data_IF_674173955536
#
_entry.id   IF_674173955536
#
_cell.length_a   1.000
_cell.length_b   1.000
_cell.length_c   1.000
_cell.angle_alpha   90.00
_cell.angle_beta   90.00
_cell.angle_gamma   90.00
#
_symmetry.space_group_name_H-M   'P 1'
#
loop_
_entity.id
_entity.type
_entity.pdbx_description
1 polymer ?
#
# COMPACT_ATOMS: atom_id res chain seq x y z
N UNK A 1 -11.05 28.60 -4.16
CA UNK A 1 -12.30 27.72 -5.85
C UNK A 1 -11.39 28.69 -6.46
N UNK A 2 -10.55 29.82 -6.85
CA UNK A 2 -10.38 30.48 -8.25
C UNK A 2 -9.05 30.00 -8.88
N UNK A 3 -8.27 29.40 -7.69
CA UNK A 3 -6.22 29.74 -7.76
C UNK A 3 -6.40 28.20 -8.39
N UNK A 4 -7.00 26.93 -8.56
CA UNK A 4 -7.09 25.97 -9.20
C UNK A 4 -7.00 25.56 -10.00
N UNK A 5 -7.80 26.59 -11.11
CA UNK A 5 -8.24 26.33 -12.74
C UNK A 5 -6.75 26.91 -13.42
N UNK A 6 -5.67 27.85 -13.13
CA UNK A 6 -5.00 28.34 -13.43
C UNK A 6 -3.34 27.55 -13.43
N UNK A 7 -3.25 26.14 -12.89
CA UNK A 7 -2.52 25.48 -13.35
C UNK A 7 -2.26 24.02 -14.51
N UNK A 8 -3.87 24.04 -14.75
CA UNK A 8 -4.29 23.29 -15.66
C UNK A 8 -4.04 23.60 -17.16
N UNK A 9 -3.82 24.54 -17.66
CA UNK A 9 -3.35 25.61 -18.65
C UNK A 9 -1.98 25.71 -18.89
N UNK A 10 -1.37 25.79 -18.51
CA UNK A 10 0.19 25.57 -18.60
C UNK A 10 0.85 24.40 -18.76
N UNK A 11 0.09 23.52 -19.75
CA UNK A 11 0.49 22.44 -20.16
C UNK A 11 0.00 21.91 -21.67
N UNK A 12 -0.89 22.81 -22.42
CA UNK A 12 -1.48 22.65 -23.91
C UNK A 12 -0.75 23.76 -24.88
N UNK A 13 0.46 23.89 -24.38
CA UNK A 13 1.17 24.82 -25.81
C UNK A 13 1.95 24.27 -26.13
N UNK A 14 1.60 22.56 -26.68
CA UNK A 14 2.97 21.84 -27.56
C UNK A 14 2.13 21.52 -28.28
N UNK A 15 3.36 22.45 -29.85
CA UNK A 15 3.01 22.29 -31.45
C UNK A 15 2.92 21.07 -31.63
N UNK A 16 1.63 20.82 -32.47
CA UNK A 16 0.70 19.59 -32.89
C UNK A 16 2.22 18.52 -33.55
N UNK A 17 2.79 17.43 -33.22
CA UNK A 17 3.26 16.84 -34.24
C UNK A 17 2.29 16.04 -35.13
N UNK A 18 2.93 15.68 -36.11
CA UNK A 18 1.83 14.70 -37.19
C UNK A 18 1.32 13.71 -36.53
N UNK A 19 0.47 12.94 -36.36
CA UNK A 19 0.32 11.58 -35.97
C UNK A 19 1.73 10.40 -36.05
N UNK A 20 2.07 10.81 -37.35
CA UNK A 20 3.20 9.94 -37.72
C UNK A 20 4.50 9.68 -36.60
N UNK A 21 4.65 10.92 -36.06
CA UNK A 21 5.65 11.40 -34.94
C UNK A 21 5.35 11.39 -33.97
N UNK A 22 3.79 11.47 -33.55
CA UNK A 22 3.39 11.01 -32.33
C UNK A 22 3.70 9.42 -32.01
N UNK A 23 2.92 8.44 -32.82
CA UNK A 23 3.21 7.18 -33.18
C UNK A 23 4.64 6.82 -32.83
N UNK A 24 5.71 7.22 -33.90
CA UNK A 24 6.93 7.17 -33.50
C UNK A 24 7.12 7.42 -31.90
N UNK A 25 7.25 8.36 -31.05
CA UNK A 25 7.15 8.54 -30.17
C UNK A 25 7.05 7.68 -29.25
N UNK A 26 5.45 7.15 -29.44
CA UNK A 26 4.91 6.14 -28.47
C UNK A 26 5.52 4.96 -28.42
N UNK A 27 5.64 4.42 -29.58
CA UNK A 27 7.01 3.23 -29.88
C UNK A 27 8.02 3.66 -29.25
N UNK A 28 8.91 4.64 -29.79
CA UNK A 28 9.95 4.64 -29.02
C UNK A 28 10.49 4.30 -27.56
N UNK A 29 9.20 5.16 -26.80
CA UNK A 29 8.88 5.40 -25.36
C UNK A 29 8.66 3.86 -25.12
N UNK A 30 7.54 2.82 -25.86
CA UNK A 30 7.52 1.50 -25.39
C UNK A 30 8.78 0.97 -25.49
N UNK A 31 9.42 1.16 -26.91
CA UNK A 31 10.92 0.11 -27.16
C UNK A 31 11.52 0.44 -25.79
N UNK A 32 11.90 1.74 -25.16
CA UNK A 32 12.61 1.99 -24.31
C UNK A 32 12.49 1.51 -22.93
N UNK A 33 11.40 0.67 -23.10
CA UNK A 33 10.27 0.37 -21.48
C UNK A 33 10.93 -1.20 -22.13
N UNK A 34 10.87 -1.68 -23.14
CA UNK A 34 11.24 -3.15 -23.80
C UNK A 34 11.99 -3.55 -23.25
N UNK A 35 13.24 -2.56 -23.94
CA UNK A 35 14.88 -2.87 -23.95
C UNK A 35 15.56 -2.26 -22.87
N UNK A 36 15.26 -1.75 -22.12
CA UNK A 36 15.72 -0.59 -20.78
C UNK A 36 17.33 -0.40 -21.09
N UNK A 37 17.66 -0.10 -21.89
CA UNK A 37 19.38 0.01 -22.06
C UNK A 37 19.82 1.32 -21.14
N UNK A 38 18.88 1.53 -19.84
CA UNK A 38 19.16 3.01 -19.24
C UNK A 38 20.48 2.51 -18.02
N UNK A 39 21.13 3.60 -18.23
CA UNK A 39 22.63 3.34 -17.07
C UNK A 39 21.74 3.42 -15.53
N UNK A 40 22.26 2.43 -14.58
CA UNK A 40 21.51 2.19 -13.57
C UNK A 40 21.61 3.69 -12.37
N UNK A 41 23.32 4.15 -12.80
CA UNK A 41 23.92 4.65 -11.65
C UNK A 41 23.00 6.46 -12.15
N UNK A 42 22.25 6.27 -13.45
CA UNK A 42 21.57 7.65 -13.58
C UNK A 42 20.20 7.87 -13.16
N UNK A 43 19.38 8.96 -12.25
CA UNK A 43 18.42 9.02 -12.64
C UNK A 43 16.97 8.41 -13.45
N UNK A 44 16.11 7.22 -13.00
CA UNK A 44 15.64 6.97 -14.20
C UNK A 44 13.76 7.35 -13.97
N UNK A 45 12.99 7.77 -15.03
CA UNK A 45 12.02 8.40 -14.41
C UNK A 45 10.55 7.46 -15.79
N UNK A 46 10.08 6.88 -14.90
CA UNK A 46 8.75 6.17 -15.78
C UNK A 46 7.53 6.63 -15.67
N UNK A 47 6.96 6.74 -16.61
CA UNK A 47 5.69 7.26 -16.80
C UNK A 47 4.65 6.41 -17.43
N UNK A 48 4.10 5.73 -16.56
CA UNK A 48 3.04 4.56 -17.30
C UNK A 48 1.13 4.51 -17.02
N UNK A 49 0.29 4.15 -17.85
CA UNK A 49 -0.90 3.84 -17.63
C UNK A 49 -0.70 2.93 -16.47
N UNK A 50 -1.84 2.82 -15.76
CA UNK A 50 -2.17 1.64 -14.85
C UNK A 50 -3.76 1.52 -15.31
N UNK A 51 -3.86 -0.22 -15.25
CA UNK A 51 -5.12 -0.66 -15.19
C UNK A 51 -4.90 -1.65 -13.74
N UNK A 52 -5.78 -1.34 -13.23
CA UNK A 52 -6.14 -2.07 -11.71
C UNK A 52 -7.46 -2.93 -11.65
N UNK A 53 -7.64 -3.79 -11.14
CA UNK A 53 -9.23 -4.41 -10.45
C UNK A 53 -9.01 -5.05 -8.76
N UNK A 54 -10.02 -4.87 -8.08
CA UNK A 54 -10.11 -5.71 -6.94
C UNK A 54 -11.58 -5.45 -6.56
N UNK A 55 -11.90 -6.19 -5.79
CA UNK A 55 -13.40 -6.30 -5.46
C UNK A 55 -13.72 -5.28 -4.84
N UNK A 56 -13.20 -3.85 -4.25
CA UNK A 56 -13.48 -2.85 -3.65
C UNK A 56 -13.68 -1.76 -4.68
N UNK A 57 -12.68 -1.75 -5.99
CA UNK A 57 -12.95 -0.70 -6.72
C UNK A 57 -13.24 -0.83 -8.35
N UNK A 58 -13.51 -2.53 -8.36
CA UNK A 58 -13.78 -3.09 -10.07
C UNK A 58 -12.59 -2.59 -10.58
N UNK A 59 -13.05 -2.42 -11.78
CA UNK A 59 -12.05 -1.61 -12.48
C UNK A 59 -11.41 -0.51 -12.17
N UNK A 60 -10.17 -0.13 -12.03
CA UNK A 60 -9.64 0.85 -11.70
C UNK A 60 -8.70 1.34 -13.04
N UNK A 61 -8.64 2.61 -13.63
CA UNK A 61 -7.48 3.30 -14.61
C UNK A 61 -6.98 4.41 -13.86
N UNK A 62 -5.73 4.31 -14.03
CA UNK A 62 -4.82 5.44 -13.81
C UNK A 62 -3.48 6.15 -14.49
N UNK A 63 -2.65 6.75 -13.76
CA UNK A 63 -1.26 6.80 -14.15
C UNK A 63 -0.85 7.19 -13.36
N UNK A 64 0.51 6.07 -13.42
CA UNK A 64 1.33 6.22 -12.54
C UNK A 64 3.11 6.98 -12.74
N UNK A 65 3.66 7.45 -12.29
CA UNK A 65 5.00 7.58 -12.31
C UNK A 65 6.10 7.32 -11.06
N UNK A 66 7.14 6.93 -11.56
CA UNK A 66 8.09 6.17 -10.84
C UNK A 66 9.65 6.88 -11.07
N UNK A 67 10.19 7.02 -10.10
CA UNK A 67 11.78 8.11 -9.77
C UNK A 67 12.52 6.98 -8.88
N UNK A 68 13.35 6.14 -9.67
CA UNK A 68 14.74 5.77 -9.30
C UNK A 68 16.08 6.50 -9.15
N UNK A 69 16.34 6.59 -7.90
CA UNK A 69 18.18 7.67 -8.28
C UNK A 69 18.82 6.73 -7.09
N UNK A 70 20.21 7.01 -7.15
CA UNK A 70 21.05 6.97 -5.63
C UNK A 70 21.54 8.28 -5.74
N UNK A 71 21.83 8.67 -4.39
CA UNK A 71 22.26 10.01 -4.31
C UNK A 71 23.74 10.12 -4.60
N UNK A 72 23.76 11.44 -5.27
CA UNK A 72 24.68 11.11 -5.45
C UNK A 72 25.65 10.79 -6.86
N UNK A 73 24.49 9.76 -7.37
CA UNK A 73 24.75 8.43 -8.73
C UNK A 73 25.79 7.58 -8.00
N UNK A 74 25.65 7.34 -6.96
CA UNK A 74 27.13 6.52 -6.13
C UNK A 74 26.13 4.91 -5.32
N UNK A 75 26.17 4.09 -6.38
CA UNK A 75 25.37 2.94 -6.39
C UNK A 75 25.97 2.67 -4.95
N UNK A 76 26.94 2.93 -4.52
CA UNK A 76 26.96 1.91 -2.76
C UNK A 76 26.21 2.23 -2.04
N UNK A 77 25.62 3.59 -2.30
CA UNK A 77 24.34 4.11 -1.59
C UNK A 77 23.22 3.14 -1.94
N UNK A 78 22.07 2.93 -1.24
CA UNK A 78 20.85 2.06 -1.25
C UNK A 78 19.93 3.08 -2.61
N UNK A 79 19.23 2.43 -3.52
CA UNK A 79 18.20 2.97 -4.41
C UNK A 79 17.19 3.76 -3.42
N UNK A 80 17.31 5.48 -4.00
CA UNK A 80 16.01 6.05 -3.59
C UNK A 80 14.92 5.89 -5.01
N UNK A 81 13.19 6.06 -4.25
CA UNK A 81 12.08 5.45 -5.01
C UNK A 81 11.22 6.70 -4.47
N UNK A 82 10.30 7.11 -5.77
CA UNK A 82 9.32 8.08 -5.11
C UNK A 82 8.81 7.52 -6.56
N UNK A 83 7.50 7.06 -5.92
CA UNK A 83 5.85 6.62 -6.60
C UNK A 83 4.54 7.64 -6.48
N UNK A 84 4.19 8.10 -7.60
CA UNK A 84 3.27 8.61 -7.81
C UNK A 84 2.25 7.91 -8.60
N UNK A 85 0.98 8.00 -8.10
CA UNK A 85 -0.29 7.21 -8.32
C UNK A 85 -1.61 8.17 -8.45
N UNK A 86 -1.72 8.05 -9.88
CA UNK A 86 -3.38 8.54 -9.28
C UNK A 86 -4.19 7.56 -10.49
N UNK A 87 -5.82 7.60 -9.97
CA UNK A 87 -6.77 6.41 -10.11
C UNK A 87 -8.47 7.30 -10.11
N UNK A 88 -8.88 7.01 -11.24
CA UNK A 88 -10.44 6.70 -11.34
C UNK A 88 -11.02 5.45 -11.57
N UNK A 89 -12.23 4.88 -10.74
CA UNK A 89 -12.47 3.51 -10.49
C UNK A 89 -14.36 3.88 -11.24
N UNK A 90 -14.95 2.90 -11.69
CA UNK A 90 -16.06 2.80 -12.05
C UNK A 90 -17.05 3.14 -11.02
N UNK A 91 -16.66 2.99 -9.88
CA UNK A 91 -17.12 2.88 -8.87
C UNK A 91 -17.59 5.18 -8.04
N UNK A 92 -16.73 5.70 -8.89
CA UNK A 92 -16.74 6.81 -8.90
C UNK A 92 -15.88 7.02 -8.19
N UNK A 93 -14.67 5.94 -7.15
CA UNK A 93 -13.63 6.68 -6.37
C UNK A 93 -12.26 7.10 -7.22
N UNK A 94 -11.18 8.33 -6.70
CA UNK A 94 -10.89 8.94 -6.91
C UNK A 94 -9.45 8.87 -6.28
N UNK A 95 -8.61 9.31 -6.81
CA UNK A 95 -7.29 9.17 -5.58
C UNK A 95 -6.08 10.15 -6.31
N UNK A 96 -4.98 10.68 -5.40
CA UNK A 96 -3.45 10.66 -5.59
C UNK A 96 -2.69 10.17 -4.56
N UNK A 97 -1.91 9.37 -5.07
CA UNK A 97 -0.75 8.75 -4.09
C UNK A 97 0.61 8.91 -4.04
N UNK A 98 1.23 9.78 -3.45
CA UNK A 98 2.83 9.97 -3.51
C UNK A 98 3.47 9.09 -2.45
N UNK A 99 4.24 7.75 -3.04
CA UNK A 99 5.11 6.97 -1.64
C UNK A 99 6.34 6.92 -1.80
N UNK A 100 7.64 7.26 -1.27
CA UNK A 100 8.62 7.37 -1.10
C UNK A 100 9.64 6.62 -0.03
N UNK A 101 10.64 6.18 -0.40
CA UNK A 101 12.17 5.75 0.38
C UNK A 101 12.86 6.36 -0.28
N UNK A 102 13.18 7.45 0.27
CA UNK A 102 14.50 8.07 -0.08
C UNK A 102 15.87 7.81 1.13
N UNK A 103 16.87 8.28 0.66
CA UNK A 103 18.55 7.41 1.46
C UNK A 103 19.12 8.94 0.85
N UNK A 104 20.15 9.12 1.97
CA UNK A 104 21.01 10.15 1.75
C UNK A 104 22.13 9.93 1.61
N UNK A 105 23.98 10.76 1.58
CA UNK A 105 24.61 10.14 1.41
C UNK A 105 24.97 8.78 2.12
N UNK A 106 26.01 7.87 1.90
CA UNK A 106 26.22 6.88 2.61
C UNK A 106 25.09 6.36 3.49
N UNK A 107 23.84 6.42 2.81
CA UNK A 107 22.85 5.83 3.88
C UNK A 107 22.57 6.25 5.09
N UNK A 108 23.04 7.56 5.48
CA UNK A 108 22.62 8.20 6.92
C UNK A 108 21.88 8.81 7.15
N UNK A 109 20.13 9.57 6.30
CA UNK A 109 19.42 9.36 6.57
C UNK A 109 18.32 8.17 5.68
N UNK A 110 17.29 7.94 6.14
CA UNK A 110 16.53 7.20 5.38
C UNK A 110 15.09 8.43 5.88
N UNK A 111 14.38 8.52 4.87
CA UNK A 111 12.97 9.11 4.37
C UNK A 111 11.96 8.09 4.21
N UNK A 112 11.07 8.02 4.99
CA UNK A 112 10.14 6.41 4.60
C UNK A 112 8.52 7.19 4.56
N UNK A 113 7.71 7.69 3.53
CA UNK A 113 6.63 8.04 3.65
C UNK A 113 5.64 8.11 2.34
N UNK A 114 4.06 8.19 2.91
CA UNK A 114 3.52 8.23 2.07
C UNK A 114 2.88 9.43 1.76
N UNK A 115 1.94 10.35 0.73
CA UNK A 115 0.93 10.82 1.19
C UNK A 115 -0.10 10.55 0.12
N UNK A 116 -1.57 10.41 0.68
CA UNK A 116 -2.89 10.01 0.10
C UNK A 116 -4.03 11.16 0.73
N UNK A 117 -4.34 11.33 -0.80
CA UNK A 117 -5.71 11.98 -0.92
C UNK A 117 -6.81 11.31 -1.86
N UNK A 118 -7.75 10.67 -1.50
CA UNK A 118 -8.81 10.12 -2.40
C UNK A 118 -10.30 10.10 -1.61
N UNK A 119 -11.14 10.18 -2.19
CA UNK A 119 -12.30 9.72 -2.41
C UNK A 119 -12.99 8.21 -2.49
N UNK A 120 -13.25 7.45 -1.63
CA UNK A 120 -12.90 6.42 -1.80
C UNK A 120 -14.40 5.61 -0.79
N UNK A 121 -15.59 5.78 -1.42
CA UNK A 121 -16.54 4.95 -1.08
C UNK A 121 -16.29 3.51 -0.72
N UNK A 122 -16.27 3.15 0.63
CA UNK A 122 -15.96 1.65 1.38
C UNK A 122 -17.55 1.22 1.66
N UNK A 123 -17.04 -0.38 1.78
CA UNK A 123 -18.05 -0.78 2.51
C UNK A 123 -17.91 -1.08 4.60
N UNK A 124 -18.44 -0.69 4.90
CA UNK A 124 -18.42 -0.58 6.61
C UNK A 124 -19.33 -2.01 6.80
N UNK A 125 -18.84 -2.98 7.63
CA UNK A 125 -19.64 -3.86 7.97
C UNK A 125 -19.72 -3.91 9.90
N UNK A 126 -19.62 -2.58 10.36
CA UNK A 126 -19.30 -2.27 11.96
C UNK A 126 -17.72 -2.61 12.34
N UNK A 127 -17.67 -2.80 13.98
CA UNK A 127 -16.34 -3.00 14.41
C UNK A 127 -16.54 -4.29 15.38
N UNK A 128 -15.04 -5.26 15.43
CA UNK A 128 -15.15 -6.50 15.59
C UNK A 128 -14.91 -7.43 14.81
N UNK A 129 -14.87 -8.91 15.35
CA UNK A 129 -14.43 -10.09 14.24
C UNK A 129 -15.27 -10.66 14.02
N UNK A 130 -16.69 -10.54 14.51
CA UNK A 130 -18.29 -11.37 14.43
C UNK A 130 -19.28 -10.34 13.58
N UNK A 131 -18.73 -9.34 13.28
CA UNK A 131 -19.75 -8.59 12.22
C UNK A 131 -20.20 -9.56 11.29
N UNK A 132 -21.14 -9.35 10.64
CA UNK A 132 -22.33 -10.30 9.53
C UNK A 132 -21.51 -9.54 8.49
N UNK A 133 -21.95 -10.28 7.05
CA UNK A 133 -22.11 -9.80 5.87
C UNK A 133 -23.14 -8.58 5.25
N UNK A 134 -24.95 -9.10 6.38
CA UNK A 134 -25.34 -8.29 6.35
C UNK A 134 -25.71 -7.05 7.13
N UNK A 135 -24.69 -6.51 7.71
CA UNK A 135 -24.14 -5.65 8.58
C UNK A 135 -23.14 -4.24 7.41
N UNK A 136 -23.79 -4.46 6.00
CA UNK A 136 -23.00 -3.97 5.11
C UNK A 136 -23.23 -2.37 5.00
N UNK A 137 -23.03 -1.25 5.17
CA UNK A 137 -23.13 0.29 4.51
C UNK A 137 -21.86 0.79 3.76
N UNK A 138 -22.54 1.64 3.13
CA UNK A 138 -20.99 2.65 2.02
C UNK A 138 -20.53 3.74 3.31
N UNK A 139 -19.70 3.90 3.23
CA UNK A 139 -18.93 5.03 3.92
C UNK A 139 -18.36 5.75 2.85
N UNK A 140 -19.35 6.82 2.37
CA UNK A 140 -18.07 7.71 1.55
C UNK A 140 -17.15 8.90 2.67
N UNK A 141 -16.18 9.19 2.22
CA UNK A 141 -15.69 10.15 2.85
C UNK A 141 -14.33 10.75 1.77
N UNK A 142 -14.14 11.79 1.89
CA UNK A 142 -12.61 12.37 1.75
C UNK A 142 -11.76 12.09 2.65
N UNK A 143 -10.47 11.79 2.44
CA UNK A 143 -9.38 11.65 3.29
C UNK A 143 -7.35 12.07 2.41
N UNK A 144 -7.01 12.67 3.08
CA UNK A 144 -6.11 13.18 3.09
C UNK A 144 -5.05 12.49 4.24
N UNK A 145 -4.54 11.76 4.08
CA UNK A 145 -3.50 10.99 4.74
C UNK A 145 -2.15 11.52 4.54
N UNK A 146 -1.16 11.53 5.24
CA UNK A 146 0.34 12.39 5.15
C UNK A 146 1.10 11.55 6.45
N UNK A 147 2.19 10.41 6.32
CA UNK A 147 2.68 9.44 6.60
C UNK A 147 4.16 10.32 6.43
N UNK A 148 5.05 10.36 7.53
CA UNK A 148 6.52 10.23 7.14
C UNK A 148 7.55 10.08 8.47
N UNK A 149 8.27 9.02 8.27
CA UNK A 149 9.29 8.60 9.09
C UNK A 149 10.51 9.33 8.56
N UNK A 150 11.23 10.19 9.21
CA UNK A 150 12.37 10.71 9.06
C UNK A 150 13.69 9.95 10.33
N UNK A 151 14.13 9.35 9.91
CA UNK A 151 15.08 8.17 10.38
C UNK A 151 16.47 8.25 10.06
N UNK A 152 17.02 8.45 11.25
CA UNK A 152 18.34 8.08 10.96
C UNK A 152 19.24 6.86 11.21
N UNK A 153 20.30 6.54 10.22
CA UNK A 153 20.82 5.14 10.75
C UNK A 153 21.65 5.65 11.85
N UNK A 154 21.88 3.89 13.19
CA UNK A 154 22.20 3.86 13.69
C UNK A 154 23.16 3.17 14.10
N UNK A 155 23.09 2.11 13.11
CA UNK A 155 24.22 1.15 13.23
C UNK A 155 23.62 0.02 11.91
N UNK A 156 24.76 -0.32 10.83
CA UNK A 156 24.62 -1.30 9.34
C UNK A 156 23.49 -0.84 8.88
N UNK A 157 22.51 -1.47 8.84
CA UNK A 157 21.03 -1.45 8.04
C UNK A 157 19.65 -1.38 9.18
N UNK A 158 20.19 -0.46 10.08
CA UNK A 158 19.78 -0.10 11.34
C UNK A 158 19.43 1.41 11.67
N UNK A 159 18.06 1.77 11.56
CA UNK A 159 17.45 3.36 11.72
C UNK A 159 16.60 3.31 13.08
N UNK A 160 16.53 4.66 13.26
CA UNK A 160 15.72 5.29 14.28
C UNK A 160 15.32 7.04 14.18
N UNK A 161 14.30 6.92 14.25
CA UNK A 161 13.59 8.69 14.18
C UNK A 161 12.48 8.87 14.79
N UNK A 162 11.89 9.53 14.05
CA UNK A 162 10.43 10.67 14.92
C UNK A 162 9.45 9.71 13.60
N UNK A 163 8.06 9.48 13.82
CA UNK A 163 6.96 9.39 13.04
C UNK A 163 6.27 10.59 12.96
N UNK A 164 5.07 10.94 11.76
CA UNK A 164 4.67 11.91 11.63
C UNK A 164 3.43 10.77 11.02
N UNK A 165 2.07 10.91 11.89
CA UNK A 165 0.99 10.06 11.27
C UNK A 165 -0.29 11.75 11.33
N UNK A 166 -0.56 11.95 9.84
CA UNK A 166 -1.81 13.19 9.78
C UNK A 166 -2.83 13.00 8.87
N UNK A 167 -3.92 12.99 9.67
CA UNK A 167 -5.04 12.12 9.01
C UNK A 167 -5.98 13.37 9.34
N UNK A 168 -7.07 13.68 7.93
CA UNK A 168 -7.93 14.88 7.64
C UNK A 168 -9.11 13.46 7.11
N UNK A 169 -10.07 13.43 7.48
CA UNK A 169 -11.45 12.83 6.77
C UNK A 169 -12.34 13.42 7.10
N UNK A 170 -13.08 13.89 5.73
CA UNK A 170 -13.93 14.62 5.56
C UNK A 170 -15.46 14.48 4.86
N UNK A 171 -16.33 15.00 5.30
CA UNK A 171 -17.54 14.70 4.27
C UNK A 171 -18.03 12.88 4.36
N UNK A 172 -18.08 13.03 5.34
CA UNK A 172 -18.54 11.09 5.81
C UNK A 172 -20.19 11.26 5.46
N UNK A 173 -20.21 10.18 5.01
CA UNK A 173 -21.97 10.09 4.50
C UNK A 173 -21.65 8.78 4.52
N UNK A 174 -22.77 7.96 5.43
CA UNK A 174 -23.51 6.57 5.54
C UNK A 174 -24.36 6.18 4.65
N UNK A 175 -24.22 5.64 3.81
CA UNK A 175 -25.73 5.31 3.41
C UNK A 175 -26.09 3.67 3.61
N UNK A 176 -27.34 3.58 3.74
CA UNK A 176 -28.38 2.74 3.92
C UNK A 176 -28.28 2.01 5.82
N UNK A 177 -28.50 3.34 6.63
CA UNK A 177 -28.19 3.21 8.01
C UNK A 177 -29.05 1.84 8.13
N UNK A 178 -28.36 0.26 8.08
CA UNK A 178 -29.56 -0.55 8.80
C UNK A 178 -29.80 0.43 10.37
N UNK A 179 -30.45 0.34 10.62
CA UNK A 179 -30.53 0.18 12.50
C UNK A 179 -30.14 -1.12 13.12
N UNK A 180 -28.72 -0.50 12.99
CA UNK A 180 -27.75 -1.27 13.74
C UNK A 180 -28.05 -1.11 15.83
N UNK A 181 -27.58 -1.96 16.75
CA UNK A 181 -27.47 -1.54 17.66
C UNK A 181 -26.19 -0.71 17.96
N UNK A 182 -25.91 0.47 17.56
CA UNK A 182 -24.92 1.82 17.71
C UNK A 182 -24.03 0.89 18.66
N UNK A 183 -22.70 0.97 18.50
CA UNK A 183 -21.84 0.40 19.02
C UNK A 183 -21.31 1.81 20.11
N UNK A 184 -21.46 1.56 21.42
CA UNK A 184 -21.25 2.88 22.32
C UNK A 184 -20.27 3.82 21.89
N UNK A 185 -19.86 4.39 20.64
CA UNK A 185 -19.04 5.92 20.17
C UNK A 185 -18.55 4.93 18.77
N UNK A 186 -19.25 5.37 17.54
CA UNK A 186 -18.60 5.12 16.40
C UNK A 186 -17.71 6.70 16.33
N UNK A 187 -16.13 6.70 16.61
CA UNK A 187 -15.64 7.60 16.85
C UNK A 187 -15.22 8.45 15.33
N UNK A 188 -15.02 9.13 14.82
CA UNK A 188 -15.09 10.08 13.03
C UNK A 188 -15.95 9.55 12.40
N UNK A 189 -17.20 9.27 12.77
CA UNK A 189 -18.54 9.77 12.00
C UNK A 189 -18.98 10.57 11.04
N UNK A 190 -18.31 11.43 11.64
CA UNK A 190 -18.86 13.15 11.27
C UNK A 190 -17.61 13.94 10.74
N UNK A 191 -17.01 13.29 10.27
CA UNK A 191 -14.92 13.65 10.04
C UNK A 191 -14.44 14.30 11.36
N UNK A 192 -12.47 14.18 11.17
CA UNK A 192 -12.21 14.35 11.80
C UNK A 192 -10.39 14.80 11.34
N UNK A 193 -10.04 15.53 12.34
CA UNK A 193 -8.25 15.67 12.21
C UNK A 193 -7.74 15.04 13.30
N UNK A 194 -6.81 14.31 12.57
CA UNK A 194 -5.81 13.74 14.11
C UNK A 194 -4.14 14.10 13.63
N UNK A 195 -4.00 14.34 14.39
CA UNK A 195 -1.80 14.46 13.65
C UNK A 195 -1.48 13.82 15.30
N UNK A 196 -0.82 12.68 14.81
CA UNK A 196 0.44 11.71 15.70
C UNK A 196 1.73 11.79 15.71
N UNK A 197 2.25 12.30 16.77
CA UNK A 197 3.48 11.92 16.73
C UNK A 197 4.18 11.25 17.39
N UNK A 198 6.08 10.55 17.39
CA UNK A 198 6.18 9.43 17.76
C UNK A 198 7.47 9.32 16.83
N UNK A 199 7.82 7.61 17.74
CA UNK A 199 8.91 6.98 17.34
C UNK A 199 9.10 5.97 16.51
N UNK A 200 10.14 6.26 15.42
CA UNK A 200 9.99 5.20 14.46
C UNK A 200 11.57 4.35 14.77
N UNK A 201 11.47 2.71 14.51
CA UNK A 201 12.46 1.64 14.32
C UNK A 201 12.25 1.23 12.90
N UNK A 202 13.15 0.99 11.77
CA UNK A 202 13.24 0.32 11.03
C UNK A 202 14.86 -0.62 10.63
N UNK A 203 14.56 -1.95 10.50
CA UNK A 203 15.61 -2.46 10.01
C UNK A 203 15.42 -3.29 8.56
N UNK A 204 16.20 -2.70 7.70
CA UNK A 204 15.90 -3.03 6.39
C UNK A 204 17.18 -3.55 5.69
N UNK A 205 17.43 -4.87 5.09
CA UNK A 205 18.69 -4.94 4.94
C UNK A 205 17.90 -5.51 3.36
N UNK A 206 17.20 -5.57 2.80
CA UNK A 206 16.59 -5.81 1.14
C UNK A 206 17.17 -5.10 0.49
N UNK A 207 17.83 -5.68 -0.40
CA UNK A 207 19.37 -5.26 -1.59
C UNK A 207 17.76 -4.64 -2.95
N UNK A 208 16.72 -4.82 -3.19
CA UNK A 208 15.77 -4.27 -4.14
C UNK A 208 14.28 -4.24 -3.82
N UNK A 209 14.05 -3.34 -3.60
CA UNK A 209 12.61 -3.06 -2.81
C UNK A 209 11.54 -2.88 -3.88
N UNK A 210 11.65 -3.07 -5.14
CA UNK A 210 10.54 -3.15 -6.09
C UNK A 210 10.15 -4.72 -6.27
N UNK A 211 11.29 -5.27 -6.27
CA UNK A 211 10.63 -6.79 -6.46
C UNK A 211 11.69 -7.67 -5.17
N UNK A 212 11.24 -8.16 -4.30
CA UNK A 212 12.06 -8.46 -2.81
C UNK A 212 12.49 -9.90 -2.74
N UNK A 213 13.68 -10.84 -3.40
CA UNK A 213 14.19 -11.96 -3.38
C UNK A 213 14.68 -11.86 -1.51
N UNK A 214 15.27 -11.84 -1.43
CA UNK A 214 16.34 -11.69 0.08
C UNK A 214 16.51 -10.63 0.97
N UNK A 215 16.28 -10.67 2.40
CA UNK A 215 16.56 -9.81 3.22
C UNK A 215 15.42 -9.84 4.16
N UNK A 216 15.56 -9.02 4.90
CA UNK A 216 14.91 -8.89 5.78
C UNK A 216 14.35 -7.15 6.15
N UNK A 217 12.81 -7.23 6.35
CA UNK A 217 12.31 -5.65 6.87
C UNK A 217 11.76 -5.55 7.97
N UNK A 218 12.27 -4.61 8.82
CA UNK A 218 10.93 -5.04 10.03
C UNK A 218 11.05 -3.34 10.62
N UNK A 219 9.65 -3.04 10.62
CA UNK A 219 9.23 -1.78 11.50
C UNK A 219 8.77 -1.73 12.27
N UNK A 220 8.97 -1.06 13.60
CA UNK A 220 8.33 -0.47 15.17
C UNK A 220 7.79 1.37 14.66
N UNK A 221 6.43 1.10 14.58
CA UNK A 221 6.02 2.60 14.48
C UNK A 221 5.40 3.17 16.00
N UNK A 222 5.55 3.60 17.05
CA UNK A 222 4.48 4.13 18.00
C UNK A 222 4.24 5.67 17.31
N UNK A 223 2.92 6.15 17.93
CA UNK A 223 2.57 6.82 17.71
C UNK A 223 1.46 7.53 18.34
N UNK A 224 1.34 8.68 19.01
CA UNK A 224 0.71 9.39 20.17
C UNK A 224 -0.07 10.41 19.22
N UNK A 225 -1.79 10.28 19.20
CA UNK A 225 -2.27 11.34 19.15
C UNK A 225 -2.68 12.49 20.01
N UNK A 226 -3.11 13.87 20.26
CA UNK A 226 -3.22 14.33 21.68
C UNK A 226 -4.02 15.79 20.90
N UNK A 227 -5.23 15.80 21.69
CA UNK A 227 -5.79 17.18 21.33
C UNK A 227 -4.43 18.08 21.14
N UNK A 228 -4.05 17.95 22.34
CA UNK A 228 -2.66 19.36 22.41
C UNK A 228 -1.94 19.43 21.15
N UNK A 229 -1.74 18.39 20.44
CA UNK A 229 -1.12 18.51 18.99
C UNK A 229 -2.53 18.37 17.64
N UNK A 230 -3.19 19.53 17.74
CA UNK A 230 -4.15 19.88 16.46
C UNK A 230 -4.96 18.37 16.40
N UNK A 231 -5.27 17.45 17.18
CA UNK A 231 -5.86 16.28 17.15
C UNK A 231 -7.72 16.02 17.40
N UNK A 232 -8.68 15.49 16.79
CA UNK A 232 -10.01 15.64 17.88
C UNK A 232 -10.20 14.46 18.37
N UNK A 233 -9.12 13.67 19.00
CA UNK A 233 -9.36 12.09 19.60
C UNK A 233 -7.37 11.71 19.47
N UNK A 234 -7.95 11.91 21.60
CA UNK A 234 -6.66 11.18 21.90
C UNK A 234 -6.44 9.57 22.23
N UNK A 235 -5.62 9.02 21.20
CA UNK A 235 -5.01 7.90 21.01
C UNK A 235 -4.03 7.50 21.11
N UNK A 236 -3.22 6.02 21.37
CA UNK A 236 -2.12 5.76 21.33
C UNK A 236 -2.13 4.27 19.84
N UNK A 237 -0.83 4.37 19.15
CA UNK A 237 -1.10 3.68 17.80
C UNK A 237 0.51 3.07 18.28
N UNK A 238 0.49 1.44 18.03
CA UNK A 238 1.43 0.62 17.73
C UNK A 238 1.55 -0.07 16.32
N UNK A 239 2.15 0.19 15.46
CA UNK A 239 2.13 -0.63 13.88
C UNK A 239 3.85 -1.41 13.76
N UNK A 240 3.30 -2.61 13.88
CA UNK A 240 4.56 -3.67 13.68
C UNK A 240 4.65 -4.33 12.56
N UNK A 241 5.39 -4.29 11.24
CA UNK A 241 5.07 -4.64 9.99
C UNK A 241 6.86 -5.31 9.86
N UNK A 242 6.73 -6.93 9.84
CA UNK A 242 7.84 -7.51 9.97
C UNK A 242 7.56 -8.83 8.45
N UNK A 243 8.84 -8.22 7.66
CA UNK A 243 8.99 -9.10 6.37
C UNK A 243 10.42 -10.27 6.12
N UNK A 244 10.26 -11.45 5.63
CA UNK A 244 11.29 -12.36 5.52
C UNK A 244 11.17 -12.76 3.83
N UNK A 245 12.56 -12.49 3.75
CA UNK A 245 12.33 -13.13 2.38
C UNK A 245 13.64 -14.21 2.00
N UNK A 246 13.25 -15.10 1.24
CA UNK A 246 14.52 -15.61 1.35
C UNK A 246 14.08 -16.58 -0.48
N UNK A 247 15.57 -16.64 -1.50
CA UNK A 247 15.53 -17.31 -2.75
C UNK A 247 15.93 -18.97 -2.16
N UNK A 248 14.85 -19.52 -2.15
CA UNK A 248 14.88 -20.81 -1.77
C UNK A 248 15.78 -21.69 -2.76
N UNK A 249 15.55 -21.27 -4.11
CA UNK A 249 16.36 -21.79 -4.80
C UNK A 249 16.29 -21.16 -6.29
N UNK A 250 16.72 -21.19 -7.25
CA UNK A 250 16.95 -20.53 -8.57
C UNK A 250 15.38 -19.81 -8.84
N UNK A 251 15.14 -18.84 -9.27
CA UNK A 251 13.82 -18.49 -9.16
C UNK A 251 12.54 -18.30 -8.04
N UNK A 252 12.78 -18.80 -7.30
CA UNK A 252 12.06 -19.35 -6.32
C UNK A 252 12.38 -18.69 -5.08
N UNK A 253 11.04 -17.75 -4.64
CA UNK A 253 11.36 -17.10 -3.11
C UNK A 253 10.73 -17.42 -2.38
N UNK A 254 10.73 -17.77 -1.07
CA UNK A 254 9.42 -17.41 -0.13
C UNK A 254 9.17 -16.51 1.01
N UNK A 255 8.18 -16.11 0.63
CA UNK A 255 8.19 -14.27 1.38
C UNK A 255 6.99 -14.84 2.32
N UNK A 256 7.82 -14.26 3.75
CA UNK A 256 6.85 -14.25 4.89
C UNK A 256 6.65 -12.92 5.31
N UNK A 257 5.07 -12.35 5.74
CA UNK A 257 5.24 -11.04 6.41
C UNK A 257 4.26 -12.16 7.97
N UNK A 258 4.52 -10.91 8.65
CA UNK A 258 3.34 -10.45 9.73
C UNK A 258 3.10 -9.20 10.05
N UNK A 259 2.33 -8.73 10.34
CA UNK A 259 1.75 -7.62 10.78
C UNK A 259 0.55 -7.59 12.32
N UNK A 260 0.80 -6.63 13.02
CA UNK A 260 0.53 -6.39 14.58
C UNK A 260 0.95 -5.10 14.99
N UNK A 261 -0.93 -4.42 14.73
CA UNK A 261 -1.33 -3.23 14.87
C UNK A 261 -2.16 -3.12 16.26
N UNK A 262 -1.75 -2.28 17.06
CA UNK A 262 -2.46 -1.84 18.43
C UNK A 262 -2.38 -0.77 18.67
N UNK A 263 -4.00 -0.64 18.74
CA UNK A 263 -4.41 0.87 19.61
C UNK A 263 -5.62 0.68 21.05
N UNK A 264 -5.15 2.03 21.43
CA UNK A 264 -5.83 2.80 22.93
C UNK A 264 -6.22 3.79 22.05
N UNK A 265 -7.64 3.84 23.41
CA UNK A 265 -7.97 5.78 23.29
C UNK A 265 -9.32 5.44 22.35
N UNK A 266 -9.50 6.87 21.89
CA UNK A 266 -10.61 7.31 20.94
C UNK A 266 -10.11 7.05 19.54
N UNK A 267 -9.99 6.24 19.14
CA UNK A 267 -9.41 5.79 17.84
C UNK A 267 -10.74 6.08 16.78
N UNK A 268 -10.44 7.19 15.59
CA UNK A 268 -11.53 7.24 14.48
C UNK A 268 -11.64 5.48 13.99
N UNK A 269 -12.93 5.41 13.40
CA UNK A 269 -13.19 4.50 12.61
C UNK A 269 -12.36 3.95 11.52
N UNK A 270 -11.94 4.98 10.65
CA UNK A 270 -11.26 4.35 9.77
C UNK A 270 -9.48 4.53 9.95
N UNK A 271 -9.05 4.62 10.83
CA UNK A 271 -8.16 4.27 12.02
C UNK A 271 -8.04 3.28 12.58
N UNK A 272 -9.07 2.35 12.69
CA UNK A 272 -8.82 1.22 13.52
C UNK A 272 -8.20 0.50 12.43
N UNK A 273 -7.47 -0.66 12.84
CA UNK A 273 -6.70 -1.75 12.19
C UNK A 273 -7.75 -2.58 11.90
N UNK A 274 -7.57 -3.15 10.60
CA UNK A 274 -8.16 -3.85 9.28
C UNK A 274 -7.70 -5.07 8.55
N UNK A 275 -8.67 -5.72 8.17
CA UNK A 275 -8.76 -7.17 7.72
C UNK A 275 -8.70 -6.75 6.31
N UNK A 276 -8.22 -7.75 5.45
CA UNK A 276 -8.61 -7.05 3.91
C UNK A 276 -8.25 -6.28 3.08
N UNK A 277 -8.31 -6.81 1.46
CA UNK A 277 -7.83 -6.08 0.72
C UNK A 277 -7.06 -6.36 0.01
N UNK A 278 -5.76 -5.69 -1.06
CA UNK A 278 -5.20 -6.69 -2.23
C UNK A 278 -3.69 -6.66 -1.41
N UNK A 279 -3.37 -6.03 -0.09
CA UNK A 279 -2.30 -6.04 0.36
C UNK A 279 -2.27 -7.15 1.26
N UNK A 280 -2.70 -7.04 2.17
CA UNK A 280 -3.04 -7.68 3.60
C UNK A 280 -4.51 -8.86 3.70
N UNK A 281 -4.28 -10.05 3.67
CA UNK A 281 -5.31 -11.13 3.83
C UNK A 281 -6.33 -10.88 2.68
N UNK A 282 -5.93 -11.08 1.04
CA UNK A 282 -6.44 -11.06 0.22
C UNK A 282 -7.68 -12.27 -0.34
N UNK A 283 -8.68 -11.74 -0.62
CA UNK A 283 -9.69 -12.51 -0.93
C UNK A 283 -11.11 -12.31 0.11
N UNK A 284 -10.46 -10.99 1.59
CA UNK A 284 -11.40 -10.60 2.23
C UNK A 284 -11.55 -9.14 1.54
N UNK A 285 -12.83 -8.53 1.34
CA UNK A 285 -12.94 -7.03 1.25
C UNK A 285 -12.28 -6.05 2.37
N UNK A 286 -11.48 -5.05 2.07
CA UNK A 286 -10.96 -4.40 2.72
C UNK A 286 -11.69 -4.01 3.74
N UNK A 287 -11.40 -3.57 5.18
CA UNK A 287 -11.98 -3.07 6.13
C UNK A 287 -12.72 -4.24 6.42
N UNK A 288 -13.32 -5.16 6.11
CA UNK A 288 -14.29 -6.31 6.43
C UNK A 288 -14.45 -6.77 7.67
N UNK A 289 -13.59 -6.80 8.26
CA UNK A 289 -12.94 -6.63 10.09
C UNK A 289 -12.11 -5.78 10.44
N UNK A 290 -12.56 -4.73 11.25
CA UNK A 290 -11.44 -3.64 12.21
C UNK A 290 -12.34 -3.86 13.42
N UNK A 291 -10.68 -3.55 14.44
CA UNK A 291 -11.35 -3.42 15.56
C UNK A 291 -9.75 -2.46 16.12
N UNK A 292 -9.51 -2.68 17.45
CA UNK A 292 -8.45 -1.56 18.40
C UNK A 292 -7.15 -2.63 18.10
N UNK A 293 -7.35 -3.72 17.62
CA UNK A 293 -6.21 -4.47 17.76
C UNK A 293 -6.36 -5.69 16.08
N UNK A 294 -5.17 -5.58 15.63
CA UNK A 294 -4.90 -6.60 14.49
C UNK A 294 -3.63 -7.38 14.75
N UNK A 295 -3.45 -8.82 14.54
CA UNK A 295 -2.86 -10.22 14.34
C UNK A 295 -2.53 -10.39 12.98
N UNK A 296 -2.01 -10.04 11.90
CA UNK A 296 -2.36 -11.40 10.82
C UNK A 296 -0.62 -11.51 10.30
N UNK A 297 -0.51 -13.25 9.47
CA UNK A 297 0.39 -13.03 8.84
C UNK A 297 -0.22 -13.81 7.28
N UNK A 298 1.03 -13.68 6.69
CA UNK A 298 0.81 -13.69 5.11
C UNK A 298 2.30 -14.53 4.44
N UNK A 299 1.96 -15.57 3.86
CA UNK A 299 3.08 -15.81 3.38
C UNK A 299 3.08 -16.20 1.70
N UNK A 300 3.96 -16.44 0.80
CA UNK A 300 4.14 -16.32 -0.42
C UNK A 300 4.55 -17.19 -0.70
N UNK A 301 4.43 -18.14 -1.73
CA UNK A 301 5.86 -19.11 -2.74
C UNK A 301 5.60 -18.47 -3.72
N UNK A 302 6.64 -18.10 -4.85
CA UNK A 302 6.78 -17.29 -5.95
C UNK A 302 7.83 -17.94 -6.81
N UNK A 303 7.11 -18.31 -7.80
CA UNK A 303 8.11 -19.12 -9.25
C UNK A 303 8.47 -17.28 -10.02
N UNK A 304 9.76 -16.86 -10.01
CA UNK A 304 9.96 -15.66 -11.19
C UNK A 304 10.78 -15.32 -11.27
N UNK A 305 10.83 -15.91 -12.94
CA UNK A 305 10.13 -16.28 -13.60
C UNK A 305 10.13 -17.83 -13.70
N UNK A 306 8.48 -18.66 -14.08
CA UNK A 306 8.86 -19.97 -14.87
C UNK A 306 9.54 -20.52 -15.45
N UNK A 307 10.40 -21.54 -15.29
CA UNK A 307 11.25 -21.93 -16.37
C UNK A 307 10.31 -23.03 -17.05
N UNK A 308 9.53 -22.46 -18.21
CA UNK A 308 8.86 -23.20 -18.84
C UNK A 308 9.43 -22.86 -20.69
N UNK A 309 10.28 -22.32 -20.53
CA UNK A 309 11.48 -22.61 -21.91
C UNK A 309 11.42 -21.57 -23.13
N UNK A 310 10.36 -20.65 -23.26
CA UNK A 310 9.28 -20.33 -24.36
C UNK A 310 9.79 -18.92 -23.94
N UNK A 311 9.75 -18.24 -22.92
CA UNK A 311 9.77 -17.10 -22.27
C UNK A 311 9.87 -16.90 -20.74
N UNK A 312 10.79 -15.99 -20.32
CA UNK A 312 11.58 -15.79 -18.93
C UNK A 312 10.50 -14.81 -18.43
N UNK A 313 8.88 -13.80 -19.05
CA UNK A 313 8.34 -12.93 -18.41
C UNK A 313 7.41 -13.85 -17.58
N UNK A 314 6.75 -15.19 -17.89
CA UNK A 314 5.87 -15.52 -16.83
C UNK A 314 5.83 -15.79 -15.20
N UNK A 315 5.46 -15.88 -14.70
CA UNK A 315 5.81 -16.32 -12.98
C UNK A 315 4.29 -16.66 -12.41
N UNK A 316 4.33 -17.23 -11.56
CA UNK A 316 3.32 -17.84 -10.50
C UNK A 316 3.45 -17.37 -9.10
N UNK A 317 2.51 -17.73 -8.41
CA UNK A 317 2.71 -17.22 -7.12
C UNK A 317 1.44 -18.21 -6.35
N UNK A 318 1.93 -19.04 -5.04
CA UNK A 318 0.88 -19.53 -4.07
C UNK A 318 1.16 -18.74 -2.85
N UNK A 319 -0.31 -18.66 -2.34
CA UNK A 319 0.20 -17.48 -1.01
C UNK A 319 -1.01 -18.29 -0.07
N UNK A 320 -1.08 -18.28 1.15
CA UNK A 320 -1.81 -18.46 2.28
C UNK A 320 -1.45 -17.12 3.37
N UNK A 321 -2.62 -16.78 3.90
CA UNK A 321 -2.74 -15.68 5.59
C UNK A 321 -3.59 -16.16 6.30
N UNK A 322 -3.46 -15.75 7.61
CA UNK A 322 -4.58 -16.03 8.78
C UNK A 322 -4.20 -14.52 9.39
N UNK A 323 -5.14 -14.44 10.00
CA UNK A 323 -5.10 -13.03 11.03
C UNK A 323 -6.66 -12.82 11.81
N UNK A 324 -6.43 -12.10 12.66
CA UNK A 324 -7.85 -11.50 13.54
C UNK A 324 -7.67 -10.09 14.03
N UNK A 325 -9.29 -9.77 14.52
CA UNK A 325 -8.87 -8.63 14.85
C UNK A 325 -9.86 -8.52 16.37
N UNK A 326 -9.56 -7.66 17.33
CA UNK A 326 -9.89 -7.99 18.63
C UNK A 326 -10.07 -6.64 19.49
N UNK A 327 -10.72 -6.51 20.30
CA UNK A 327 -10.96 -5.19 21.21
C UNK A 327 -9.90 -5.24 22.12
N UNK A 328 -9.68 -6.88 23.10
CA UNK A 328 -9.20 -6.99 24.07
C UNK A 328 -7.82 -8.37 23.94
N UNK A 329 -6.76 -8.51 24.43
CA UNK A 329 -6.19 -10.12 24.43
C UNK A 329 -6.89 -10.89 24.98
N UNK A 330 -7.35 -10.77 25.87
CA UNK A 330 -8.56 -11.80 26.53
C UNK A 330 -9.45 -12.41 25.77
N UNK A 331 -10.09 -11.28 24.16
CA UNK A 331 -10.83 -11.61 23.20
C UNK A 331 -10.54 -12.59 22.28
N UNK A 332 -9.45 -12.78 22.45
CA UNK A 332 -8.70 -13.64 21.45
C UNK A 332 -9.09 -15.47 21.44
N UNK A 333 -9.90 -15.62 20.70
CA UNK A 333 -10.01 -16.75 20.52
C UNK A 333 -9.65 -17.82 19.10
N UNK A 334 -9.06 -18.83 19.45
CA UNK A 334 -8.55 -19.58 17.91
C UNK A 334 -9.75 -19.50 16.95
N UNK A 335 -10.77 -19.77 17.57
CA UNK A 335 -12.26 -19.83 16.58
C UNK A 335 -11.95 -18.34 15.96
N UNK A 336 -11.60 -17.28 16.33
CA UNK A 336 -11.99 -15.76 15.64
C UNK A 336 -11.12 -15.70 14.50
N UNK A 337 -10.02 -16.91 13.96
CA UNK A 337 -8.40 -16.82 13.17
C UNK A 337 -9.29 -16.56 11.52
N UNK A 338 -9.26 -15.99 11.35
CA UNK A 338 -9.61 -15.71 9.43
C UNK A 338 -8.61 -16.42 8.66
N UNK A 339 -9.01 -16.95 7.64
CA UNK A 339 -7.99 -17.49 7.00
C UNK A 339 -8.05 -17.39 5.53
N UNK A 340 -7.24 -17.56 4.46
CA UNK A 340 -7.24 -16.86 3.51
C UNK A 340 -6.27 -17.45 2.82
N UNK A 341 -6.29 -18.41 1.18
CA UNK A 341 -5.41 -18.86 0.60
C UNK A 341 -5.50 -18.45 -1.22
N UNK A 342 -4.61 -18.79 -1.77
CA UNK A 342 -5.08 -18.48 -3.42
C UNK A 342 -3.86 -18.81 -4.10
N UNK A 343 -3.60 -18.14 -5.30
CA UNK A 343 -2.60 -18.23 -6.47
C UNK A 343 -2.79 -17.43 -7.25
N UNK A 344 -1.75 -16.43 -7.84
CA UNK A 344 -1.56 -15.59 -8.95
C UNK A 344 -0.58 -16.19 -9.91
N UNK A 345 -1.11 -15.30 -10.89
CA UNK A 345 -0.03 -15.33 -11.79
C UNK A 345 0.97 -13.58 -12.16
N UNK A 346 1.93 -13.87 -12.76
CA UNK A 346 2.96 -12.80 -12.58
C UNK A 346 3.80 -12.55 -14.46
N UNK A 347 3.11 -11.03 -14.52
CA UNK A 347 3.96 -10.49 -16.05
C UNK A 347 4.92 -9.92 -15.92
N UNK A 348 6.35 -9.94 -16.32
CA UNK A 348 7.45 -9.51 -16.02
C UNK A 348 7.24 -8.46 -17.00
N UNK A 349 6.64 -6.88 -16.56
CA UNK A 349 6.40 -5.94 -17.40
C UNK A 349 7.89 -5.12 -17.76
N UNK A 350 8.75 -5.12 -16.34
CA UNK A 350 10.00 -4.07 -16.62
C UNK A 350 11.05 -4.61 -16.18
N UNK A 351 11.65 -5.38 -17.06
CA UNK A 351 12.90 -7.09 -17.22
C UNK A 351 13.96 -6.41 -15.82
N UNK A 352 14.52 -5.68 -16.36
CA UNK A 352 15.30 -4.98 -15.45
C UNK A 352 15.35 -4.00 -13.88
N UNK A 353 13.88 -3.93 -13.57
CA UNK A 353 13.44 -3.53 -12.26
C UNK A 353 12.84 -4.47 -11.92
N UNK A 354 12.69 -5.58 -12.24
CA UNK A 354 12.02 -6.79 -11.82
C UNK A 354 10.88 -6.69 -11.48
N UNK A 355 9.96 -5.92 -12.04
CA UNK A 355 8.44 -5.53 -11.82
C UNK A 355 7.52 -5.96 -12.63
N UNK A 356 6.64 -6.98 -12.58
CA UNK A 356 5.84 -7.52 -12.19
C UNK A 356 4.03 -6.78 -12.66
N UNK A 357 3.31 -7.22 -13.41
CA UNK A 357 1.88 -7.23 -13.18
C UNK A 357 1.55 -8.83 -12.44
N UNK A 358 0.72 -8.59 -11.34
CA UNK A 358 0.22 -9.80 -10.63
C UNK A 358 -1.43 -9.34 -11.03
N UNK A 359 -1.59 -10.88 -11.27
CA UNK A 359 -3.05 -11.57 -11.29
C UNK A 359 -3.53 -12.67 -10.08
N UNK A 360 -4.07 -12.02 -8.71
CA UNK A 360 -4.24 -12.98 -7.76
C UNK A 360 -5.72 -13.12 -7.91
N UNK A 361 -5.62 -14.02 -7.23
CA UNK A 361 -7.46 -15.33 -6.76
C UNK A 361 -7.33 -15.74 -5.43
N UNK A 362 -7.65 -15.04 -4.79
CA UNK A 362 -8.15 -15.30 -3.35
C UNK A 362 -9.34 -16.33 -3.05
N UNK A 363 -9.37 -16.85 -2.33
CA UNK A 363 -10.86 -17.82 -1.34
C UNK A 363 -10.34 -17.64 -0.04
N UNK A 364 -12.00 -17.60 0.77
CA UNK A 364 -11.99 -17.42 2.24
C UNK A 364 -12.99 -18.25 2.25
N UNK A 365 -13.46 -18.33 3.60
CA UNK A 365 -15.04 -18.92 4.19
C UNK A 365 -16.12 -18.22 3.96
N UNK A 366 -15.99 -16.55 3.37
CA UNK A 366 -16.50 -15.98 2.95
C UNK A 366 -17.28 -15.52 1.72
N UNK A 367 -16.18 -16.38 0.76
CA UNK A 367 -15.98 -15.88 -0.95
C UNK A 367 -14.81 -16.07 -1.26
N UNK A 368 -14.54 -15.18 -2.35
CA UNK A 368 -13.05 -15.01 -3.12
C UNK A 368 -13.08 -13.31 -3.50
N UNK A 369 -11.71 -13.17 -4.08
CA UNK A 369 -11.53 -11.70 -4.19
C UNK A 369 -10.61 -12.32 -6.07
N UNK A 370 -10.63 -11.36 -6.36
CA UNK A 370 -9.77 -11.50 -8.02
C UNK A 370 -9.15 -9.72 -7.60
N UNK A 371 -7.65 -9.82 -8.14
CA UNK A 371 -6.98 -8.99 -7.72
C UNK A 371 -5.73 -8.73 -9.08
N UNK A 372 -6.00 -7.63 -9.71
CA UNK A 372 -5.12 -7.76 -10.35
C UNK A 372 -4.13 -5.73 -10.16
N UNK A 373 -2.31 -6.01 -10.13
CA UNK A 373 -2.17 -4.92 -9.53
C UNK A 373 -0.45 -4.84 -9.94
N UNK A 374 0.15 -3.83 -10.44
CA UNK A 374 1.53 -3.70 -10.37
C UNK A 374 2.42 -3.42 -9.01
N UNK A 375 3.42 -4.68 -8.91
CA UNK A 375 4.11 -5.22 -7.77
C UNK A 375 3.50 -6.45 -7.21
N UNK A 376 4.29 -6.68 -6.58
CA UNK A 376 4.35 -7.57 -5.17
C UNK A 376 3.31 -7.22 -4.31
N UNK A 377 2.28 -8.35 -3.45
CA UNK A 377 1.56 -7.57 -2.09
C UNK A 377 2.15 -7.22 -1.18
N UNK A 378 3.63 -7.59 -0.86
CA UNK A 378 4.88 -7.06 0.27
C UNK A 378 5.93 -7.47 0.06
#
# INVERSE_FOLDING_TARGET
>A
MRLFLSLSILMLCVVEPSQAQQLRGVKNYLNSFIRDTADISKPQFLVYPTLGYSPETNTEIGLSGLLLYYHDRDTTNRLSEITARTFYTLEKQYGAFLEHALYSDRNQWFLLGNIRYQSFPVSFYGVGISTSLSDEQTVSAQQLLIRERILRKVKGNFYAGINLDYNLTTDVGFSNPQPQPEPPRLYGKDGFQNLGLGLGLVLDTRHNVLNVRDGYFAELALINSTAALLSDYDFQYINVDTRYFETVRKNQVLALQLVGQFSWGEVAFNQLPQIGGPFLMRGYYQGRFRDRHLLATQMEYRFLPLPIGFTDRIGTVAFASAGTVYSDISAVEFRHLKGAAGAGLRFLLFPKKDIYLRADYAITREGNGFYVYIGEAF
#
